data_IF_277102979003
#
_entry.id   IF_277102979003
#
_cell.length_a   1.000
_cell.length_b   1.000
_cell.length_c   1.000
_cell.angle_alpha   90.00
_cell.angle_beta   90.00
_cell.angle_gamma   90.00
#
_symmetry.space_group_name_H-M   'P 1'
#
loop_
_entity.id
_entity.type
_entity.pdbx_description
1 polymer ?
#
# COMPACT_ATOMS: atom_id res chain seq x y z
N UNK A 1 -7.53 -11.34 -23.23
CA UNK A 1 -6.96 -10.75 -21.87
C UNK A 1 -5.71 -11.48 -21.07
N UNK A 2 -4.50 -11.40 -21.10
CA UNK A 2 -3.87 -11.87 -20.33
C UNK A 2 -3.42 -12.23 -18.73
N UNK A 3 -4.14 -13.08 -18.09
CA UNK A 3 -4.63 -13.27 -16.91
C UNK A 3 -3.03 -13.59 -16.02
N UNK A 4 -2.45 -13.38 -16.44
CA UNK A 4 -0.95 -13.46 -15.91
C UNK A 4 -0.97 -12.06 -15.09
N UNK A 5 -0.68 -11.10 -15.94
CA UNK A 5 -0.93 -9.76 -15.05
C UNK A 5 -2.03 -9.44 -14.23
N UNK A 6 -3.00 -9.53 -14.57
CA UNK A 6 -4.16 -9.49 -13.02
C UNK A 6 -3.84 -9.92 -12.12
N UNK A 7 -3.19 -11.40 -11.85
CA UNK A 7 -2.47 -12.20 -10.80
C UNK A 7 -1.16 -11.49 -10.34
N UNK A 8 -0.26 -10.82 -11.17
CA UNK A 8 0.68 -10.26 -10.79
C UNK A 8 0.40 -8.89 -10.10
N UNK A 9 -0.26 -8.21 -10.80
CA UNK A 9 -1.00 -6.90 -9.79
C UNK A 9 -1.70 -7.26 -8.71
N UNK A 10 -2.46 -7.88 -8.64
CA UNK A 10 -3.62 -8.59 -6.87
C UNK A 10 -2.11 -9.18 -6.35
N UNK A 11 -1.28 -9.89 -6.15
CA UNK A 11 0.29 -10.12 -6.02
C UNK A 11 0.63 -9.03 -5.47
N UNK A 12 0.88 -7.98 -6.28
CA UNK A 12 1.88 -6.28 -5.97
C UNK A 12 1.24 -5.54 -4.82
N UNK A 13 -0.50 -5.55 -5.23
CA UNK A 13 -1.26 -5.13 -3.75
C UNK A 13 -1.12 -5.90 -2.37
N UNK A 14 -1.51 -6.62 -2.74
CA UNK A 14 -1.13 -7.33 -1.16
C UNK A 14 0.32 -7.39 -0.53
N UNK A 15 1.19 -7.44 -1.64
CA UNK A 15 3.03 -7.63 -1.35
C UNK A 15 2.79 -5.95 -0.47
N UNK A 16 2.34 -5.30 -1.38
CA UNK A 16 2.38 -3.41 -0.63
C UNK A 16 1.67 -3.60 0.83
N UNK A 17 0.70 -4.21 1.04
CA UNK A 17 -0.01 -4.01 2.07
C UNK A 17 0.66 -4.49 3.42
N UNK A 18 1.02 -5.84 3.05
CA UNK A 18 1.85 -6.21 3.68
C UNK A 18 3.31 -5.98 4.63
N UNK A 19 3.83 -5.26 3.15
CA UNK A 19 5.01 -4.33 3.85
C UNK A 19 4.34 -2.67 4.55
N UNK A 20 3.46 -2.78 4.46
CA UNK A 20 3.29 -1.54 5.81
C UNK A 20 3.35 -2.28 7.20
N UNK A 21 3.69 -3.22 7.44
CA UNK A 21 4.22 -3.19 8.53
C UNK A 21 4.89 -3.44 8.98
N UNK A 22 6.78 -2.92 7.96
CA UNK A 22 7.58 -2.99 8.32
C UNK A 22 7.06 -0.93 9.10
N UNK A 23 6.99 0.08 8.30
CA UNK A 23 6.89 1.03 8.97
C UNK A 23 5.85 1.04 10.71
N UNK A 24 4.62 0.23 9.96
CA UNK A 24 4.24 0.37 11.51
C UNK A 24 5.00 -0.13 12.82
N UNK A 25 5.53 -1.46 12.12
CA UNK A 25 6.28 -2.11 13.81
C UNK A 25 7.41 -0.76 13.92
N UNK A 26 8.02 0.27 12.96
CA UNK A 26 8.91 1.38 13.61
C UNK A 26 8.32 2.29 14.19
N UNK A 27 6.82 2.95 13.95
CA UNK A 27 6.12 3.55 14.46
C UNK A 27 6.12 3.13 15.89
N UNK A 28 5.55 1.92 16.12
CA UNK A 28 5.08 1.64 17.02
C UNK A 28 6.38 1.23 18.21
N UNK A 29 7.37 0.80 17.36
CA UNK A 29 8.88 1.20 18.45
C UNK A 29 9.32 2.02 18.88
N UNK A 30 9.13 3.37 17.94
CA UNK A 30 9.11 5.14 18.30
C UNK A 30 8.27 4.87 19.67
N UNK A 31 7.21 4.42 19.04
CA UNK A 31 5.85 5.17 20.21
C UNK A 31 6.60 4.66 21.72
N UNK A 32 7.10 3.24 21.88
CA UNK A 32 7.43 2.72 23.16
C UNK A 32 8.57 3.65 23.74
N UNK A 33 9.39 4.49 22.93
CA UNK A 33 10.50 5.18 23.33
C UNK A 33 10.18 6.74 23.38
N UNK A 34 9.55 6.95 22.47
CA UNK A 34 9.29 8.60 22.93
C UNK A 34 8.02 8.95 23.36
N UNK A 35 6.97 8.10 23.54
CA UNK A 35 5.51 8.14 23.89
C UNK A 35 4.85 9.52 23.40
N UNK A 36 5.27 9.64 22.20
CA UNK A 36 4.10 10.59 21.41
C UNK A 36 3.07 10.03 20.77
N UNK A 37 2.15 10.82 20.71
CA UNK A 37 0.47 10.71 20.61
C UNK A 37 1.11 10.54 19.11
N UNK A 38 1.60 11.39 18.26
CA UNK A 38 1.84 11.42 16.83
C UNK A 38 2.70 10.17 16.34
N UNK A 39 3.19 9.47 16.73
CA UNK A 39 3.54 8.08 16.40
C UNK A 39 2.06 7.37 16.65
N UNK A 40 1.30 7.27 17.48
CA UNK A 40 0.25 6.43 17.56
C UNK A 40 -0.72 6.62 16.47
N UNK A 41 -1.33 7.77 16.30
CA UNK A 41 -1.59 8.82 14.71
C UNK A 41 -1.30 8.08 13.99
N UNK A 42 0.10 7.97 13.35
CA UNK A 42 0.50 7.57 12.40
C UNK A 42 0.55 5.69 12.16
N UNK A 43 0.49 5.36 13.52
CA UNK A 43 0.75 4.14 12.84
C UNK A 43 -1.20 3.14 13.27
N UNK A 44 -1.82 4.07 13.52
CA UNK A 44 -3.34 4.18 13.11
C UNK A 44 -3.60 3.56 11.90
N UNK A 45 -2.86 4.97 10.78
CA UNK A 45 -3.39 5.23 9.49
C UNK A 45 -2.89 4.59 9.11
N UNK A 46 -1.56 4.06 9.18
CA UNK A 46 -0.91 2.91 8.55
C UNK A 46 -1.09 1.18 8.60
N UNK A 47 -1.69 1.26 9.67
CA UNK A 47 -2.55 -0.09 9.51
C UNK A 47 -3.69 0.27 8.86
N UNK A 48 -4.93 1.42 9.18
CA UNK A 48 -6.29 1.44 8.45
C UNK A 48 -5.46 1.13 6.83
N UNK A 49 -4.70 2.00 5.93
CA UNK A 49 -4.29 1.62 5.11
C UNK A 49 -3.90 0.27 5.00
N UNK A 50 -2.92 -0.49 5.66
CA UNK A 50 -2.71 -1.52 5.03
C UNK A 50 -3.83 -2.53 4.92
N UNK A 51 -5.15 -2.37 5.99
CA UNK A 51 -6.25 -3.59 5.98
C UNK A 51 -7.05 -2.93 4.75
N UNK A 52 -7.35 -1.44 4.03
CA UNK A 52 -7.86 -1.28 3.06
C UNK A 52 -7.43 -2.03 2.33
N UNK A 53 -5.95 -1.86 1.92
CA UNK A 53 -5.19 -2.18 0.75
C UNK A 53 -5.82 -4.00 0.40
N UNK A 54 -5.21 -4.34 1.43
CA UNK A 54 -5.41 -6.21 1.31
C UNK A 54 -6.59 -6.35 1.68
N UNK A 55 -7.63 -5.79 1.99
CA UNK A 55 -9.46 -5.90 1.57
C UNK A 55 -10.08 -5.70 0.23
N UNK A 56 -9.42 -4.74 -0.52
CA UNK A 56 -9.78 -4.38 -1.60
C UNK A 56 -8.95 -4.82 -2.29
N UNK A 57 -8.07 -5.29 -2.23
CA UNK A 57 -7.05 -6.06 -3.51
C UNK A 57 -7.75 -6.86 -4.76
N UNK A 58 -8.41 -7.22 -4.61
CA UNK A 58 -9.20 -7.96 -5.49
C UNK A 58 -10.55 -7.22 -6.63
N UNK A 59 -10.61 -5.92 -5.57
CA UNK A 59 -11.56 -4.46 -6.75
C UNK A 59 -11.25 -4.90 -7.85
N UNK A 60 -12.42 -4.52 -8.88
CA UNK A 60 -12.02 -4.06 -10.21
C UNK A 60 -11.71 -2.48 -9.77
N UNK A 61 -11.72 -1.90 -9.13
CA UNK A 61 -11.11 -0.35 -8.52
C UNK A 61 -9.80 0.03 -8.89
N UNK A 62 -8.78 -1.47 -8.66
CA UNK A 62 -7.41 -1.32 -9.18
C UNK A 62 -7.13 -1.47 -10.11
N UNK A 63 -8.17 -1.98 -11.07
CA UNK A 63 -7.46 -1.74 -12.91
C UNK A 63 -7.63 -0.51 -13.49
N UNK A 64 -7.91 0.11 -13.04
CA UNK A 64 -8.16 1.72 -13.55
C UNK A 64 -6.86 2.38 -12.75
N UNK A 65 -5.76 2.55 -13.90
CA UNK A 65 -4.49 3.08 -13.42
C UNK A 65 -4.57 4.62 -12.96
N UNK A 66 -5.11 5.32 -13.08
CA UNK A 66 -5.78 6.26 -12.36
C UNK A 66 -6.25 6.66 -10.71
N UNK A 67 -7.22 5.30 -10.21
CA UNK A 67 -7.04 5.21 -9.11
C UNK A 67 -5.68 4.49 -8.12
N UNK A 68 -4.67 3.17 -9.26
CA UNK A 68 -3.61 3.21 -8.43
C UNK A 68 -2.86 3.95 -8.48
N UNK A 69 -2.73 5.21 -9.25
CA UNK A 69 -1.47 6.36 -8.97
C UNK A 69 -1.93 7.16 -8.01
N UNK A 70 -3.19 7.39 -7.63
CA UNK A 70 -3.91 8.16 -6.36
C UNK A 70 -3.53 7.17 -5.20
N UNK A 71 -3.75 5.93 -5.07
CA UNK A 71 -2.92 5.03 -3.84
C UNK A 71 -1.57 5.46 -3.90
N UNK A 72 -0.59 5.37 -4.62
CA UNK A 72 0.94 5.48 -4.80
C UNK A 72 1.00 6.97 -4.54
N UNK A 73 0.03 7.64 -4.79
CA UNK A 73 0.96 9.46 -4.25
C UNK A 73 0.31 9.72 -2.67
N UNK A 74 -1.31 8.39 -2.42
CA UNK A 74 -0.98 8.31 -1.15
C UNK A 74 -0.36 7.85 0.06
N UNK A 75 0.29 6.75 -0.64
CA UNK A 75 1.24 5.92 0.59
C UNK A 75 2.62 6.92 0.45
N UNK A 76 2.70 7.38 -0.79
CA UNK A 76 3.78 8.23 -0.72
C UNK A 76 4.58 9.26 0.01
N UNK A 77 3.19 10.04 0.20
CA UNK A 77 2.81 10.97 1.03
C UNK A 77 2.61 11.16 2.80
N UNK A 78 1.82 9.97 3.13
CA UNK A 78 1.41 9.32 4.38
C UNK A 78 1.98 7.95 5.17
N UNK A 79 2.58 7.39 4.17
CA UNK A 79 2.72 6.12 4.48
C UNK A 79 4.18 5.66 4.71
N UNK A 80 4.91 5.52 3.48
CA UNK A 80 6.19 5.53 3.40
C UNK A 80 6.74 5.45 2.15
N UNK A 81 8.04 6.10 1.57
CA UNK A 81 8.28 5.88 0.82
C UNK A 81 8.15 4.38 0.14
N UNK A 82 9.02 3.63 1.24
CA UNK A 82 9.42 2.43 0.93
C UNK A 82 7.83 1.40 0.74
N UNK A 83 6.73 1.74 0.28
CA UNK A 83 5.49 1.37 0.09
C UNK A 83 5.21 1.74 -1.50
N UNK A 84 5.86 2.35 -1.73
CA UNK A 84 5.60 2.91 -3.08
C UNK A 84 6.11 2.34 -4.44
N UNK A 85 7.15 1.39 -4.18
CA UNK A 85 7.79 0.39 -4.38
C UNK A 85 7.09 -0.78 -4.86
N UNK A 86 6.59 -1.49 -4.36
CA UNK A 86 5.46 -2.39 -4.98
C UNK A 86 4.50 -1.65 -5.29
N UNK A 87 3.84 -0.36 -4.55
CA UNK A 87 2.98 -0.22 -5.75
C UNK A 87 3.16 0.14 -6.93
N UNK A 88 4.24 0.83 -7.44
CA UNK A 88 4.59 1.17 -8.86
C UNK A 88 4.56 0.55 -9.50
N UNK A 89 4.86 -1.08 -9.18
CA UNK A 89 5.12 -2.00 -10.12
C UNK A 89 3.48 -2.50 -9.89
N UNK A 90 3.10 -2.78 -9.57
CA UNK A 90 1.25 -2.75 -9.36
C UNK A 90 0.49 -1.88 -10.18
N UNK A 91 1.11 -0.65 -10.45
CA UNK A 91 1.18 0.19 -11.34
C UNK A 91 1.18 0.09 -13.06
N UNK A 92 2.50 -0.61 -12.79
CA UNK A 92 2.97 -0.77 -14.07
C UNK A 92 2.39 -1.71 -14.65
N UNK A 93 2.27 -2.54 -14.34
CA UNK A 93 1.30 -4.09 -14.99
C UNK A 93 -0.13 -3.54 -15.43
N UNK A 94 -0.91 -2.88 -14.65
CA UNK A 94 -2.20 -2.12 -14.63
C UNK A 94 -2.13 -1.32 -15.86
N UNK A 95 -0.88 -0.31 -16.06
CA UNK A 95 -0.69 -0.09 -17.43
C UNK A 95 -0.73 -1.25 -19.17
N UNK A 96 -0.27 -1.69 -18.26
CA UNK A 96 0.31 -3.12 -19.39
C UNK A 96 -0.75 -4.30 -19.91
N UNK A 97 -2.25 -4.10 -18.96
CA UNK A 97 -3.60 -4.76 -19.21
C UNK A 97 -4.19 -4.22 -20.37
N UNK A 98 -4.48 -2.59 -19.70
CA UNK A 98 -5.11 -1.75 -20.51
C UNK A 98 -4.48 -1.98 -21.54
#
# INVERSE_FOLDING_TARGET
MNLNYHQKEIFWLRFAGWFCLLPATTYLYLYQNLHSWFCLGELIIIVLFAVYVLTTAKSNRWTDPKNMMRLLIFALIIVAVIIAIPLYLAYRNCKKIQ
#
